data_IF_913797217246
#
_entry.id   IF_913797217246
#
_cell.length_a   1.000
_cell.length_b   1.000
_cell.length_c   1.000
_cell.angle_alpha   90.00
_cell.angle_beta   90.00
_cell.angle_gamma   90.00
#
_symmetry.space_group_name_H-M   'P 1'
#
loop_
_entity.id
_entity.type
_entity.pdbx_description
1 polymer ?
#
# COMPACT_ATOMS: atom_id res chain seq x y z
N UNK A 1 52.04 -17.67 52.90
CA UNK A 1 54.06 -17.97 52.01
C UNK A 1 53.89 -19.28 52.79
N UNK A 2 54.36 -20.17 51.61
CA UNK A 2 54.18 -21.69 51.40
C UNK A 2 53.35 -22.94 51.38
N UNK A 3 53.22 -22.73 49.85
CA UNK A 3 52.98 -24.48 49.32
C UNK A 3 53.45 -25.33 50.54
N UNK A 4 52.63 -26.56 50.31
CA UNK A 4 52.68 -27.73 49.96
C UNK A 4 52.02 -29.26 49.78
N UNK A 5 52.11 -29.84 48.46
CA UNK A 5 51.76 -31.70 48.38
C UNK A 5 50.72 -32.10 48.88
N UNK A 6 49.74 -33.23 48.16
CA UNK A 6 50.74 -34.39 47.92
C UNK A 6 49.46 -34.94 46.65
N UNK A 7 49.09 -35.60 45.24
CA UNK A 7 49.02 -36.24 44.68
C UNK A 7 48.23 -37.33 44.55
N UNK A 8 48.20 -38.13 43.06
CA UNK A 8 47.43 -39.41 42.74
C UNK A 8 47.20 -39.33 41.41
N UNK A 9 48.63 -39.85 40.81
CA UNK A 9 48.62 -40.60 39.53
C UNK A 9 48.17 -41.80 39.19
N UNK A 10 47.97 -42.23 38.17
CA UNK A 10 47.83 -43.48 37.30
C UNK A 10 47.43 -43.10 36.02
N UNK A 11 48.39 -43.29 35.05
CA UNK A 11 48.85 -44.25 34.37
C UNK A 11 47.91 -44.17 32.79
N UNK A 12 48.48 -44.23 31.76
CA UNK A 12 47.81 -44.40 30.53
C UNK A 12 48.87 -43.92 29.26
N UNK A 13 49.95 -44.86 29.16
CA UNK A 13 50.89 -45.37 27.81
C UNK A 13 50.52 -44.38 26.72
N UNK A 14 51.36 -44.48 26.55
CA UNK A 14 51.96 -43.80 24.27
C UNK A 14 51.28 -44.98 23.60
N UNK A 15 51.47 -43.72 22.22
CA UNK A 15 51.32 -44.18 21.17
C UNK A 15 51.00 -42.75 20.13
N UNK A 16 52.31 -42.48 20.00
CA UNK A 16 52.55 -41.50 18.83
C UNK A 16 52.00 -42.19 16.84
N UNK A 17 51.05 -41.61 16.22
CA UNK A 17 51.67 -41.14 15.21
C UNK A 17 51.39 -39.60 14.48
N UNK A 18 52.18 -39.23 13.72
CA UNK A 18 52.39 -38.68 12.42
C UNK A 18 51.20 -37.48 11.77
N UNK A 19 51.79 -36.62 12.19
CA UNK A 19 51.27 -35.36 11.05
C UNK A 19 50.17 -35.66 9.80
N UNK A 20 49.48 -35.23 10.37
CA UNK A 20 48.64 -34.67 8.63
C UNK A 20 48.16 -33.04 9.24
N UNK A 21 48.14 -32.11 8.15
CA UNK A 21 47.90 -30.70 8.41
C UNK A 21 46.38 -30.57 7.96
N UNK A 22 44.89 -30.66 9.10
CA UNK A 22 43.84 -30.24 8.24
C UNK A 22 43.64 -28.34 7.86
N UNK A 23 43.60 -28.28 6.26
CA UNK A 23 43.85 -26.95 6.41
C UNK A 23 42.20 -26.76 6.57
N UNK A 24 42.26 -25.51 7.73
CA UNK A 24 40.92 -24.76 7.73
C UNK A 24 40.67 -24.30 6.91
N UNK A 25 39.19 -24.46 5.81
CA UNK A 25 38.76 -24.18 5.45
C UNK A 25 38.08 -22.98 6.01
N UNK A 26 37.91 -21.55 5.42
CA UNK A 26 37.04 -20.57 5.87
C UNK A 26 35.58 -21.02 6.70
N UNK A 27 34.95 -20.68 7.62
CA UNK A 27 34.01 -21.03 8.02
C UNK A 27 32.79 -19.78 7.30
N UNK A 28 32.08 -20.24 6.20
CA UNK A 28 31.17 -19.42 5.58
C UNK A 28 30.60 -18.87 6.77
N UNK A 29 30.57 -17.52 7.17
CA UNK A 29 30.10 -16.43 7.11
C UNK A 29 28.85 -16.44 6.43
N UNK A 30 27.60 -17.42 7.05
CA UNK A 30 26.18 -16.87 6.29
C UNK A 30 25.66 -16.25 7.40
N UNK A 31 26.09 -14.27 6.81
CA UNK A 31 25.27 -13.51 6.78
C UNK A 31 24.17 -13.37 6.39
N UNK A 32 23.47 -13.04 7.81
CA UNK A 32 21.89 -13.00 7.88
C UNK A 32 21.66 -12.01 6.60
N UNK A 33 21.46 -12.58 5.13
CA UNK A 33 20.53 -12.28 4.39
C UNK A 33 19.00 -12.30 4.79
N UNK A 34 18.75 -11.17 5.57
CA UNK A 34 16.79 -10.60 5.54
C UNK A 34 16.44 -10.24 4.20
N UNK A 35 16.40 -11.31 3.45
CA UNK A 35 15.19 -10.93 2.65
C UNK A 35 14.41 -10.53 3.23
N UNK A 36 14.45 -9.72 3.32
CA UNK A 36 13.23 -8.46 3.41
C UNK A 36 12.36 -8.67 2.21
N UNK A 37 11.83 -9.58 1.84
CA UNK A 37 10.98 -9.85 1.30
C UNK A 37 9.80 -8.83 1.41
N UNK A 38 9.73 -7.66 0.99
CA UNK A 38 8.76 -6.94 1.04
C UNK A 38 8.09 -7.77 -0.12
N UNK A 39 6.64 -7.51 0.45
CA UNK A 39 5.45 -8.33 0.13
C UNK A 39 5.02 -8.04 -1.81
N UNK A 40 5.85 -7.96 -2.82
CA UNK A 40 5.29 -7.25 -4.00
C UNK A 40 3.79 -7.43 -4.04
N UNK A 41 2.85 -6.50 -4.33
CA UNK A 41 1.36 -6.76 -4.25
C UNK A 41 1.40 -7.10 -5.86
N UNK A 42 0.54 -8.26 -5.94
CA UNK A 42 0.43 -8.93 -7.12
C UNK A 42 -0.62 -8.37 -8.03
N UNK A 43 0.16 -8.06 -9.40
CA UNK A 43 -0.39 -7.51 -10.21
C UNK A 43 -1.87 -7.52 -10.53
N UNK A 44 -2.53 -8.50 -9.97
CA UNK A 44 -3.94 -8.16 -9.32
C UNK A 44 -4.55 -6.87 -8.85
N UNK A 45 -4.16 -6.78 -7.62
CA UNK A 45 -4.38 -5.26 -7.42
C UNK A 45 -4.23 -3.92 -7.89
N UNK A 46 -3.97 -3.44 -9.06
CA UNK A 46 -3.50 -2.61 -10.05
C UNK A 46 -5.04 -2.50 -10.72
N UNK A 47 -5.76 -3.36 -11.16
CA UNK A 47 -6.74 -3.14 -11.94
C UNK A 47 -7.83 -2.85 -11.06
N UNK A 48 -7.95 -2.68 -9.66
CA UNK A 48 -8.88 -1.99 -8.83
C UNK A 48 -9.61 -0.18 -9.37
N UNK A 49 -8.37 0.42 -9.92
CA UNK A 49 -8.26 1.46 -10.27
C UNK A 49 -8.41 2.28 -11.03
N UNK A 50 -8.91 1.81 -12.15
CA UNK A 50 -8.85 2.30 -13.32
C UNK A 50 -10.00 2.67 -13.98
N UNK A 51 -11.01 2.06 -13.77
CA UNK A 51 -12.52 2.10 -13.75
C UNK A 51 -13.23 4.06 -13.33
N UNK A 52 -12.50 4.53 -12.14
CA UNK A 52 -12.35 5.19 -11.87
C UNK A 52 -11.73 6.73 -12.36
N UNK A 53 -10.68 6.30 -13.31
CA UNK A 53 -10.11 7.33 -13.64
C UNK A 53 -10.51 8.40 -15.03
N UNK A 54 -10.99 8.55 -14.63
CA UNK A 54 -11.73 9.94 -16.15
C UNK A 54 -11.22 11.20 -15.98
N UNK A 55 -10.13 11.50 -16.17
CA UNK A 55 -9.76 13.01 -16.46
C UNK A 55 -10.48 13.52 -17.84
N UNK A 56 -11.11 13.95 -17.76
CA UNK A 56 -11.16 15.53 -18.90
C UNK A 56 -10.17 16.37 -19.21
N UNK A 57 -9.26 16.47 -20.04
CA UNK A 57 -8.06 17.33 -20.15
C UNK A 57 -8.58 18.66 -20.20
N UNK A 58 -10.12 18.44 -20.84
CA UNK A 58 -10.68 19.91 -20.99
C UNK A 58 -10.55 21.14 -20.13
N UNK A 59 -10.87 20.75 -18.51
CA UNK A 59 -10.99 21.59 -17.34
C UNK A 59 -9.44 21.70 -16.45
N UNK A 60 -8.31 21.23 -16.93
CA UNK A 60 -7.23 21.25 -16.52
C UNK A 60 -6.60 22.31 -17.82
N UNK A 61 -6.46 23.61 -17.79
CA UNK A 61 -5.20 24.32 -18.34
C UNK A 61 -3.96 24.17 -18.22
N UNK A 62 -3.26 24.01 -19.35
CA UNK A 62 -1.91 23.49 -19.17
C UNK A 62 -0.97 24.38 -18.42
N UNK A 63 -1.10 23.69 -17.19
CA UNK A 63 -0.05 24.88 -16.18
C UNK A 63 1.15 24.10 -16.14
N UNK A 64 1.92 24.60 -15.31
CA UNK A 64 3.31 24.83 -14.88
C UNK A 64 3.41 23.17 -14.03
N UNK A 65 2.55 22.76 -13.83
CA UNK A 65 2.05 20.97 -12.84
C UNK A 65 2.04 20.37 -13.86
N UNK A 66 1.52 20.28 -15.12
CA UNK A 66 1.39 18.95 -16.22
C UNK A 66 1.86 17.89 -16.08
N UNK A 67 3.62 18.20 -16.19
CA UNK A 67 4.58 17.61 -16.58
C UNK A 67 4.40 16.63 -15.00
N UNK A 68 4.62 17.01 -13.61
CA UNK A 68 4.81 16.71 -12.47
C UNK A 68 3.47 16.10 -12.37
N UNK A 69 2.42 16.08 -12.80
CA UNK A 69 0.96 15.67 -12.88
C UNK A 69 1.10 14.05 -13.61
N UNK A 70 1.48 14.50 -14.77
CA UNK A 70 1.69 13.43 -15.77
C UNK A 70 2.61 12.05 -15.19
N UNK A 71 3.55 12.39 -15.11
CA UNK A 71 4.75 11.78 -14.42
C UNK A 71 4.06 11.11 -12.95
N UNK A 72 3.08 11.36 -12.41
CA UNK A 72 2.96 10.57 -11.35
C UNK A 72 1.51 9.52 -11.60
N UNK A 73 0.74 10.26 -12.80
CA UNK A 73 0.16 9.34 -13.36
C UNK A 73 0.43 7.98 -14.29
N UNK A 74 1.82 8.56 -14.61
CA UNK A 74 2.46 7.08 -15.31
C UNK A 74 3.56 6.17 -14.09
N UNK A 75 3.44 6.94 -13.13
CA UNK A 75 3.98 6.02 -11.68
C UNK A 75 2.68 4.94 -11.28
N UNK A 76 1.91 5.57 -10.96
CA UNK A 76 0.84 5.37 -10.70
C UNK A 76 -0.11 3.99 -11.94
N UNK A 77 0.13 4.64 -12.63
CA UNK A 77 -0.09 3.40 -14.18
C UNK A 77 0.82 1.32 -13.79
N UNK A 78 2.07 2.21 -13.49
CA UNK A 78 3.22 1.39 -13.43
C UNK A 78 2.80 0.21 -12.48
N UNK A 79 2.14 1.13 -10.85
CA UNK A 79 2.29 -0.23 -9.93
C UNK A 79 2.96 1.12 -8.90
N UNK A 80 3.55 2.03 -9.29
CA UNK A 80 4.92 2.68 -8.22
C UNK A 80 4.25 3.44 -7.27
N UNK A 81 3.27 3.35 -6.30
CA UNK A 81 1.80 4.04 -5.83
C UNK A 81 2.85 4.66 -4.69
N UNK A 82 4.45 4.00 -3.80
CA UNK A 82 4.66 5.25 -3.38
C UNK A 82 5.61 6.21 -3.82
N UNK A 83 5.82 6.20 -5.35
CA UNK A 83 6.40 7.63 -5.95
C UNK A 83 5.32 8.44 -6.23
N UNK A 84 4.31 7.58 -6.62
CA UNK A 84 2.82 8.19 -7.21
C UNK A 84 2.34 9.50 -6.14
N UNK A 85 2.18 8.63 -5.23
CA UNK A 85 1.95 9.47 -3.77
C UNK A 85 2.83 10.15 -3.67
N UNK A 86 3.95 10.18 -3.80
CA UNK A 86 4.89 11.44 -3.53
C UNK A 86 4.83 12.76 -4.08
N UNK A 87 4.48 12.10 -5.78
CA UNK A 87 4.76 13.77 -6.50
C UNK A 87 2.85 13.98 -6.67
N UNK A 88 2.38 13.35 -6.22
CA UNK A 88 0.66 13.95 -5.60
C UNK A 88 0.89 14.65 -4.39
N UNK A 89 1.05 14.11 -3.41
CA UNK A 89 1.31 15.14 -2.58
C UNK A 89 2.16 16.14 -2.75
N UNK A 90 2.86 16.37 -3.55
CA UNK A 90 3.67 17.68 -3.38
C UNK A 90 2.53 18.51 -4.54
N UNK A 91 1.76 18.44 -5.02
CA UNK A 91 1.16 19.29 -5.99
C UNK A 91 -0.11 19.29 -5.09
N UNK A 92 -0.58 18.55 -4.01
CA UNK A 92 -1.67 18.76 -2.64
C UNK A 92 -1.22 19.91 -1.98
N UNK A 93 0.39 19.96 -1.72
CA UNK A 93 0.85 21.08 -0.56
C UNK A 93 1.25 22.65 -1.66
N UNK A 94 1.67 22.20 -2.80
CA UNK A 94 2.00 23.57 -3.44
C UNK A 94 0.68 24.81 -3.76
N UNK A 95 1.25 26.04 -2.73
CA UNK A 95 0.00 26.69 -3.19
C UNK A 95 -0.59 27.44 -4.14
N UNK A 96 0.47 27.43 -5.23
CA UNK A 96 0.25 28.09 -6.71
C UNK A 96 -0.38 26.52 -7.52
N UNK A 97 -1.05 25.71 -7.00
CA UNK A 97 -1.41 24.58 -7.82
C UNK A 97 -3.20 25.02 -7.71
N UNK A 98 -3.57 25.11 -8.66
CA UNK A 98 -5.13 24.92 -9.01
C UNK A 98 -6.35 23.92 -8.20
N UNK A 99 -6.69 24.83 -7.34
CA UNK A 99 -7.81 23.79 -6.39
C UNK A 99 -8.22 22.38 -7.06
N UNK A 100 -8.80 22.43 -7.98
CA UNK A 100 -9.21 20.99 -9.01
C UNK A 100 -8.21 20.44 -9.33
N UNK A 101 -7.33 20.49 -9.41
CA UNK A 101 -5.56 19.73 -9.51
C UNK A 101 -5.29 19.03 -8.34
N UNK A 102 -5.18 20.14 -6.96
CA UNK A 102 -4.99 19.64 -6.19
C UNK A 102 -5.90 18.71 -5.61
N UNK A 103 -7.21 18.93 -5.65
CA UNK A 103 -8.13 18.09 -5.18
C UNK A 103 -8.33 16.51 -6.07
N UNK A 104 -8.06 16.66 -7.61
CA UNK A 104 -7.82 15.10 -8.25
C UNK A 104 -6.61 14.57 -7.66
N UNK A 105 -5.44 15.34 -7.35
CA UNK A 105 -4.19 14.70 -7.17
C UNK A 105 -4.43 14.24 -5.81
N UNK A 106 -5.06 14.50 -4.62
CA UNK A 106 -5.51 13.85 -3.21
C UNK A 106 -6.41 12.66 -3.53
N UNK A 107 -7.46 13.04 -4.33
CA UNK A 107 -7.89 11.37 -4.79
C UNK A 107 -6.57 10.78 -5.27
N UNK A 108 -6.11 10.61 -5.94
CA UNK A 108 -5.10 10.12 -6.32
C UNK A 108 -4.30 9.25 -5.76
N UNK A 109 -3.58 10.40 -4.47
CA UNK A 109 -2.83 9.85 -3.38
C UNK A 109 -3.53 8.95 -2.67
N UNK A 110 -4.90 8.76 -2.37
CA UNK A 110 -5.86 8.20 -1.61
C UNK A 110 -5.67 7.03 -2.10
N UNK A 111 -6.09 6.96 -3.80
CA UNK A 111 -5.93 5.53 -4.25
C UNK A 111 -4.40 5.03 -4.22
N UNK A 112 -3.40 5.42 -4.42
CA UNK A 112 -2.27 4.80 -3.76
C UNK A 112 -2.00 4.69 -2.30
N UNK A 113 -2.76 5.01 -1.51
CA UNK A 113 -2.60 4.75 0.29
C UNK A 113 -3.32 3.34 0.01
N UNK A 114 -4.67 3.26 -0.72
CA UNK A 114 -5.61 2.12 -0.71
C UNK A 114 -4.53 1.16 -1.17
N UNK A 115 -4.44 1.04 -1.95
CA UNK A 115 -3.28 0.33 -3.07
C UNK A 115 -2.23 -0.76 -2.37
N UNK A 116 -1.41 0.83 -1.24
CA UNK A 116 -0.60 0.11 -0.49
C UNK A 116 -1.14 -0.18 1.13
N UNK A 117 -2.40 -0.52 1.10
CA UNK A 117 -2.70 -1.03 2.28
C UNK A 117 -2.91 -0.30 3.31
N UNK A 118 -2.47 0.93 2.81
CA UNK A 118 -3.28 2.14 4.20
C UNK A 118 -4.44 2.39 4.53
N UNK A 119 -4.97 1.81 4.43
CA UNK A 119 -6.70 2.06 5.10
C UNK A 119 -7.01 3.17 4.93
N UNK A 120 -6.73 2.93 6.54
CA UNK A 120 -6.94 4.30 6.66
C UNK A 120 -6.81 6.27 6.33
N UNK A 121 -5.79 5.76 6.03
CA UNK A 121 -5.06 6.79 5.01
C UNK A 121 -5.49 7.36 4.03
N UNK A 122 -6.19 6.26 3.37
CA UNK A 122 -6.79 6.28 2.22
C UNK A 122 -8.21 7.03 2.13
N UNK A 123 -9.00 6.96 3.54
CA UNK A 123 -10.62 6.64 4.35
C UNK A 123 -10.36 8.18 4.61
N UNK A 124 -9.12 8.94 5.49
CA UNK A 124 -8.69 10.09 6.14
C UNK A 124 -8.89 10.76 4.86
N UNK A 125 -8.46 11.18 3.49
CA UNK A 125 -8.29 11.69 2.61
C UNK A 125 -9.69 11.69 1.40
N UNK A 126 -10.21 10.87 1.44
CA UNK A 126 -11.98 10.85 0.87
C UNK A 126 -12.11 11.85 1.75
N UNK A 127 -12.48 11.30 2.78
CA UNK A 127 -13.49 11.90 3.45
C UNK A 127 -13.20 13.69 4.08
N UNK A 128 -12.12 14.00 3.73
CA UNK A 128 -11.39 15.28 3.77
C UNK A 128 -12.19 15.66 2.22
N UNK A 129 -12.08 15.40 1.48
CA UNK A 129 -12.33 15.51 0.24
C UNK A 129 -13.57 15.62 0.04
N UNK A 130 -14.76 14.79 0.29
CA UNK A 130 -16.29 14.76 0.70
C UNK A 130 -16.81 15.99 1.49
N UNK A 131 -16.05 16.54 2.84
CA UNK A 131 -15.86 17.63 3.29
C UNK A 131 -16.07 19.37 2.41
N UNK A 132 -15.47 18.87 1.46
CA UNK A 132 -15.51 20.10 0.36
C UNK A 132 -16.28 20.68 -0.09
N UNK A 133 -17.15 22.18 -0.03
CA UNK A 133 -18.33 23.00 -0.27
C UNK A 133 -18.02 22.72 -2.01
N UNK A 134 -16.93 22.62 -2.71
CA UNK A 134 -17.62 23.11 -4.08
C UNK A 134 -16.00 21.82 -4.52
N UNK A 135 -16.56 20.77 -4.80
CA UNK A 135 -15.59 19.27 -4.96
C UNK A 135 -16.37 19.12 -6.61
N UNK A 136 -15.89 18.84 -7.55
CA UNK A 136 -16.68 18.21 -9.13
C UNK A 136 -17.42 16.96 -9.08
N UNK A 137 -18.64 17.14 -9.66
CA UNK A 137 -19.50 15.97 -9.47
C UNK A 137 -18.92 14.86 -9.92
N UNK A 138 -18.08 14.59 -10.64
CA UNK A 138 -17.68 13.51 -11.09
C UNK A 138 -16.72 12.82 -10.05
N UNK A 139 -15.92 13.91 -9.45
CA UNK A 139 -14.72 13.66 -8.11
C UNK A 139 -15.49 13.35 -7.09
N UNK A 140 -16.52 13.67 -6.72
CA UNK A 140 -17.79 13.29 -5.81
C UNK A 140 -18.40 12.02 -5.75
N UNK A 141 -18.90 11.84 -6.82
CA UNK A 141 -19.28 10.14 -7.22
C UNK A 141 -18.38 9.31 -7.15
N UNK A 142 -17.06 9.28 -7.88
CA UNK A 142 -15.34 8.10 -7.67
C UNK A 142 -15.78 8.17 -5.78
N UNK A 143 -15.13 9.58 -5.10
CA UNK A 143 -15.11 9.54 -3.81
C UNK A 143 -15.97 8.86 -2.97
N UNK A 144 -17.16 9.15 -3.25
CA UNK A 144 -18.34 7.68 -2.61
C UNK A 144 -18.01 6.74 -2.58
N UNK A 145 -18.07 6.21 -4.02
CA UNK A 145 -17.51 4.78 -3.92
C UNK A 145 -16.60 4.15 -3.53
N UNK A 146 -15.32 5.29 -3.36
CA UNK A 146 -14.14 4.83 -2.98
C UNK A 146 -13.93 4.76 -1.72
N UNK A 147 -14.52 5.60 -0.92
CA UNK A 147 -14.57 5.38 0.32
C UNK A 147 -15.11 4.28 0.72
N UNK A 148 -16.24 3.95 0.06
CA UNK A 148 -17.51 2.53 0.78
C UNK A 148 -16.43 1.49 0.35
N UNK A 149 -15.80 1.32 -0.64
CA UNK A 149 -14.99 0.08 -0.97
C UNK A 149 -13.86 -0.03 0.29
N UNK A 150 -12.90 1.10 0.61
CA UNK A 150 -12.38 1.46 1.45
C UNK A 150 -12.82 0.84 2.93
N UNK A 151 -13.98 1.28 3.53
CA UNK A 151 -14.76 1.04 4.52
C UNK A 151 -14.93 -0.77 4.52
N UNK A 152 -15.57 -1.30 3.46
CA UNK A 152 -15.68 -2.84 3.21
C UNK A 152 -14.35 -3.34 3.71
N UNK A 153 -12.99 -2.57 2.97
CA UNK A 153 -12.31 -3.70 2.99
C UNK A 153 -11.39 -3.52 4.40
N UNK A 154 -11.70 -2.77 5.16
CA UNK A 154 -11.32 -2.10 6.51
C UNK A 154 -12.46 -3.07 7.74
N UNK A 155 -13.39 -3.76 7.35
CA UNK A 155 -14.65 -4.35 7.88
C UNK A 155 -15.84 -3.72 8.52
N UNK A 156 -15.66 -2.61 7.66
CA UNK A 156 -16.96 -1.74 8.61
C UNK A 156 -18.12 -1.87 7.14
N UNK A 157 -18.92 -2.73 6.85
CA UNK A 157 -19.91 -3.01 5.40
C UNK A 157 -21.24 -1.93 6.03
N UNK A 158 -21.34 -1.52 7.24
CA UNK A 158 -22.46 -1.21 7.03
C UNK A 158 -22.24 0.29 7.20
N UNK A 159 -21.06 0.90 7.47
CA UNK A 159 -20.74 2.21 6.83
C UNK A 159 -20.40 2.37 5.39
N UNK A 160 -20.35 1.39 4.78
CA UNK A 160 -20.02 1.61 3.18
C UNK A 160 -21.33 1.66 2.82
N UNK A 161 -21.97 0.79 3.32
CA UNK A 161 -23.58 1.20 2.74
C UNK A 161 -24.24 2.51 3.05
N UNK A 162 -23.73 3.66 3.82
CA UNK A 162 -24.11 4.49 4.12
C UNK A 162 -23.68 5.19 2.76
N UNK A 163 -22.36 5.84 2.18
CA UNK A 163 -22.08 5.70 1.61
C UNK A 163 -22.45 5.61 -0.14
N UNK A 164 -22.26 4.81 -0.07
CA UNK A 164 -23.35 3.72 -1.50
C UNK A 164 -24.55 4.12 -2.11
N UNK A 165 -25.99 4.16 -0.45
CA UNK A 165 -26.55 4.90 -0.65
C UNK A 165 -26.64 6.38 -0.50
N UNK A 166 -25.70 7.39 -0.68
CA UNK A 166 -26.15 8.21 -0.96
C UNK A 166 -24.95 8.45 -2.41
N UNK A 167 -24.36 7.98 -2.59
CA UNK A 167 -23.96 7.70 -4.25
C UNK A 167 -25.38 7.98 -4.62
N UNK A 168 -26.09 6.74 -4.36
CA UNK A 168 -27.34 6.19 -5.10
C UNK A 168 -28.30 7.70 -5.31
N UNK A 169 -28.51 8.02 -3.59
CA UNK A 169 -29.49 9.32 -3.65
C UNK A 169 -29.16 10.64 -4.28
N UNK A 170 -27.66 10.97 -4.46
CA UNK A 170 -26.96 12.12 -5.08
C UNK A 170 -27.14 11.91 -6.33
N UNK A 171 -26.69 10.57 -6.78
CA UNK A 171 -26.35 10.52 -8.18
C UNK A 171 -26.88 9.19 -8.92
N UNK A 172 -28.62 9.37 -9.29
CA UNK A 172 -29.20 8.07 -9.60
C UNK A 172 -28.93 7.68 -10.96
N UNK A 173 -28.08 8.03 -11.71
CA UNK A 173 -27.61 7.97 -12.83
C UNK A 173 -25.63 7.91 -13.33
N UNK A 174 -25.71 7.62 -12.12
CA UNK A 174 -23.81 7.45 -11.97
C UNK A 174 -23.69 6.09 -12.21
N UNK A 175 -22.40 6.29 -13.71
CA UNK A 175 -21.96 4.75 -14.10
C UNK A 175 -21.51 3.93 -13.01
N UNK A 176 -21.06 4.63 -11.70
CA UNK A 176 -20.43 3.58 -10.46
C UNK A 176 -21.31 3.31 -9.88
N UNK A 177 -22.72 3.13 -9.84
CA UNK A 177 -24.08 2.59 -8.90
C UNK A 177 -24.02 1.26 -9.55
N UNK A 178 -23.52 0.30 -10.27
CA UNK A 178 -23.13 -1.32 -10.14
C UNK A 178 -22.35 -1.75 -9.66
N UNK A 179 -21.17 -0.82 -9.04
CA UNK A 179 -19.90 -0.51 -8.34
C UNK A 179 -19.97 -0.87 -6.70
N UNK A 180 -21.19 0.18 -6.36
CA UNK A 180 -21.49 0.82 -5.40
C UNK A 180 -21.47 -0.87 -4.01
N UNK A 181 -20.99 -2.16 -4.16
CA UNK A 181 -20.99 -3.06 -3.20
C UNK A 181 -19.77 -3.71 -2.64
N UNK A 182 -19.91 -4.33 -1.89
CA UNK A 182 -18.33 -4.27 -1.38
C UNK A 182 -17.81 -5.88 -1.88
N UNK A 183 -18.72 -6.59 -1.98
CA UNK A 183 -18.58 -7.87 -3.49
C UNK A 183 -17.97 -7.18 -4.66
N UNK A 184 -18.22 -6.08 -5.06
CA UNK A 184 -17.57 -5.93 -6.21
C UNK A 184 -16.02 -5.91 -5.81
N UNK A 185 -15.56 -5.55 -4.51
CA UNK A 185 -13.82 -5.81 -4.28
C UNK A 185 -13.66 -7.00 -4.90
N UNK A 186 -14.39 -8.02 -5.36
CA UNK A 186 -13.98 -9.92 -5.03
C UNK A 186 -13.92 -10.59 -6.39
N UNK A 187 -14.40 -9.71 -7.18
CA UNK A 187 -14.69 -10.35 -8.95
C UNK A 187 -13.51 -10.72 -9.38
N UNK A 188 -13.63 -11.67 -10.38
CA UNK A 188 -12.44 -12.75 -11.22
C UNK A 188 -11.69 -11.68 -11.71
N UNK A 189 -12.13 -10.50 -11.82
CA UNK A 189 -11.48 -9.29 -13.23
C UNK A 189 -11.79 -8.24 -12.11
N UNK A 190 -11.68 -8.24 -10.88
CA UNK A 190 -11.09 -6.97 -9.62
C UNK A 190 -11.02 -7.78 -8.63
N UNK A 191 -9.55 -7.80 -8.45
CA UNK A 191 -9.20 -8.16 -6.92
C UNK A 191 -9.18 -7.29 -5.63
N UNK A 192 -9.53 -8.54 -5.22
CA UNK A 192 -10.27 -7.95 -3.49
C UNK A 192 -8.88 -8.72 -2.50
N UNK A 193 -9.07 -7.98 -1.42
CA UNK A 193 -7.95 -8.30 0.43
C UNK A 193 -7.86 -9.70 -0.45
N UNK A 194 -6.40 -9.81 -0.71
CA UNK A 194 -5.84 -10.91 0.18
C UNK A 194 -6.09 -11.17 1.76
N UNK A 195 -6.96 -12.26 1.85
CA UNK A 195 -7.70 -12.58 3.35
C UNK A 195 -6.50 -12.11 3.94
N UNK A 196 -7.39 -11.32 5.21
CA UNK A 196 -7.16 -10.95 6.55
C UNK A 196 -6.29 -12.39 7.49
N UNK A 197 -5.35 -12.03 7.98
CA UNK A 197 -4.85 -13.41 9.00
C UNK A 197 -6.32 -13.69 9.83
N UNK A 198 -6.43 -15.05 9.87
CA UNK A 198 -7.40 -15.45 10.82
C UNK A 198 -6.77 -15.17 12.31
N UNK A 199 -7.21 -14.45 13.04
CA UNK A 199 -6.91 -14.21 14.37
C UNK A 199 -7.88 -14.85 15.25
N UNK A 200 -6.30 -15.90 15.66
CA UNK A 200 -7.10 -17.00 16.34
C UNK A 200 -7.44 -16.88 17.97
N UNK A 201 -8.75 -16.98 18.73
CA UNK A 201 -8.63 -16.46 19.97
C UNK A 201 -7.63 -17.11 20.72
N UNK A 202 -7.16 -16.37 21.78
CA UNK A 202 -6.30 -16.97 22.95
C UNK A 202 -7.65 -17.46 24.17
#
# INVERSE_FOLDING_TARGET
MRASLIAGSLLGVLLIPSCTTPSLSPVRTTLFQTTSQKAEPSAQTYERFQDTLYLTPTELSPTDFEPLFTQALQLFQRGEYTHARSLLMQLVYTPSVPDSLAREALFLSAECSAALGELSTAQSSYEHLLRQTQLHVGLRERTLLRLGHVLCAQGFPEQAAQFFAELQRQFPRSRYLPLARCTAINSPNVPGPAALPKFAPR
#
